data_IF_204206181558
#
_entry.id   IF_204206181558
#
_cell.length_a   1.000
_cell.length_b   1.000
_cell.length_c   1.000
_cell.angle_alpha   90.00
_cell.angle_beta   90.00
_cell.angle_gamma   90.00
#
_symmetry.space_group_name_H-M   'P 1'
#
loop_
_entity.id
_entity.type
_entity.pdbx_description
1 polymer ?
#
# COMPACT_ATOMS: atom_id res chain seq x y z
N UNK A 1 -15.75 -1.15 -36.17
CA UNK A 1 -14.99 -2.26 -35.99
C UNK A 1 -14.22 -2.06 -35.10
N UNK A 2 -14.72 -3.12 -33.77
CA UNK A 2 -14.19 -2.56 -32.28
C UNK A 2 -12.74 -3.18 -32.59
N UNK A 3 -11.64 -2.42 -32.20
CA UNK A 3 -10.14 -2.95 -32.11
C UNK A 3 -9.70 -3.50 -31.32
N UNK A 4 -10.46 -5.24 -30.80
CA UNK A 4 -9.77 -5.58 -29.54
C UNK A 4 -8.61 -5.97 -30.04
N UNK A 5 -8.34 -6.77 -28.57
CA UNK A 5 -6.43 -6.89 -28.58
C UNK A 5 -6.52 -8.25 -29.10
N UNK A 6 -5.51 -8.99 -29.64
CA UNK A 6 -5.85 -10.41 -30.43
C UNK A 6 -5.11 -10.98 -29.17
N UNK A 7 -5.64 -12.30 -29.29
CA UNK A 7 -5.43 -13.21 -28.11
C UNK A 7 -3.98 -13.39 -27.83
N UNK A 8 -3.74 -13.71 -26.56
CA UNK A 8 -2.43 -13.42 -26.20
C UNK A 8 -1.70 -15.09 -26.11
N UNK A 9 -2.72 -15.93 -26.48
CA UNK A 9 -2.21 -17.54 -26.37
C UNK A 9 -2.36 -17.88 -28.16
N UNK A 10 -2.77 -17.39 -29.04
CA UNK A 10 -3.18 -17.46 -30.25
C UNK A 10 -2.40 -16.78 -31.47
N UNK A 11 -2.54 -15.39 -31.41
CA UNK A 11 -2.77 -14.22 -31.72
C UNK A 11 -4.19 -13.98 -32.45
N UNK A 12 -4.78 -14.86 -32.72
CA UNK A 12 -5.78 -14.89 -33.37
C UNK A 12 -6.41 -13.29 -33.31
N UNK A 13 -7.25 -12.41 -34.39
CA UNK A 13 -7.55 -10.82 -33.97
C UNK A 13 -9.41 -11.57 -34.18
N UNK A 14 -9.49 -12.73 -34.00
CA UNK A 14 -11.01 -13.11 -34.29
C UNK A 14 -11.73 -12.96 -32.35
N UNK A 15 -11.15 -12.42 -31.67
CA UNK A 15 -11.95 -11.94 -30.22
C UNK A 15 -12.78 -10.98 -30.32
N UNK A 16 -13.78 -11.91 -29.41
CA UNK A 16 -14.75 -11.42 -29.04
C UNK A 16 -15.06 -11.13 -27.75
N UNK A 17 -16.03 -9.95 -27.08
CA UNK A 17 -16.33 -9.64 -26.11
C UNK A 17 -17.51 -10.29 -25.63
N UNK A 18 -17.63 -10.94 -24.22
CA UNK A 18 -18.81 -11.58 -23.74
C UNK A 18 -18.71 -10.68 -22.05
N UNK A 19 -19.83 -9.56 -22.51
CA UNK A 19 -19.90 -9.12 -20.96
C UNK A 19 -18.56 -8.07 -20.43
N UNK A 20 -17.67 -8.37 -19.55
CA UNK A 20 -16.48 -7.65 -19.15
C UNK A 20 -15.45 -8.83 -19.44
N UNK A 21 -15.61 -9.90 -20.51
CA UNK A 21 -14.48 -10.87 -20.73
C UNK A 21 -14.07 -10.64 -22.28
N UNK A 22 -13.49 -11.14 -22.63
CA UNK A 22 -12.88 -10.92 -23.74
C UNK A 22 -12.65 -12.49 -23.85
N UNK A 23 -13.06 -13.10 -24.98
CA UNK A 23 -13.48 -14.82 -25.69
C UNK A 23 -12.50 -15.26 -26.71
N UNK A 24 -11.39 -15.69 -27.19
CA UNK A 24 -11.37 -16.08 -27.99
C UNK A 24 -11.78 -17.84 -28.62
N UNK A 25 -12.32 -17.85 -29.45
CA UNK A 25 -13.16 -18.54 -30.41
C UNK A 25 -12.21 -20.29 -30.98
N UNK A 26 -11.00 -19.39 -30.69
CA UNK A 26 -10.28 -20.71 -31.29
C UNK A 26 -9.58 -21.67 -30.83
N UNK A 27 -8.82 -20.87 -29.30
CA UNK A 27 -8.17 -21.65 -28.13
C UNK A 27 -9.17 -22.10 -26.82
N UNK A 28 -9.80 -21.06 -26.92
CA UNK A 28 -10.90 -20.80 -25.84
C UNK A 28 -10.56 -20.01 -24.51
N UNK A 29 -8.98 -19.52 -24.76
CA UNK A 29 -8.97 -18.38 -23.36
C UNK A 29 -9.59 -17.53 -23.54
N UNK A 30 -9.88 -16.85 -21.91
CA UNK A 30 -10.73 -15.89 -21.61
C UNK A 30 -9.75 -15.12 -20.83
N UNK A 31 -9.81 -13.61 -20.91
CA UNK A 31 -9.07 -12.69 -20.75
C UNK A 31 -10.08 -11.21 -20.60
N UNK A 32 -10.04 -10.60 -19.37
CA UNK A 32 -10.26 -9.33 -19.49
C UNK A 32 -9.46 -7.83 -19.91
N UNK A 33 -9.23 -7.04 -20.94
CA UNK A 33 -8.85 -6.45 -21.32
C UNK A 33 -9.14 -5.14 -20.68
N UNK A 34 -10.08 -4.74 -20.21
CA UNK A 34 -10.52 -3.84 -18.75
C UNK A 34 -10.21 -4.80 -17.84
N UNK A 35 -9.15 -4.76 -17.17
CA UNK A 35 -8.76 -4.46 -15.94
C UNK A 35 -9.88 -3.89 -15.17
N UNK A 36 -10.37 -4.72 -14.28
CA UNK A 36 -10.43 -3.87 -13.04
C UNK A 36 -9.04 -3.62 -12.93
N UNK A 37 -8.55 -2.79 -12.39
CA UNK A 37 -7.34 -2.64 -11.00
C UNK A 37 -8.25 -3.44 -10.35
N UNK A 38 -8.37 -4.59 -10.27
CA UNK A 38 -8.29 -5.50 -8.89
C UNK A 38 -6.62 -5.36 -8.03
N UNK A 39 -6.62 -4.02 -7.60
CA UNK A 39 -6.04 -3.77 -6.63
C UNK A 39 -7.22 -3.85 -5.62
N UNK A 40 -7.92 -5.03 -5.64
CA UNK A 40 -8.89 -5.75 -4.49
C UNK A 40 -7.19 -6.36 -3.12
N UNK A 41 -6.56 -5.63 -3.08
CA UNK A 41 -5.34 -5.79 -2.34
C UNK A 41 -5.37 -4.34 -1.26
N UNK A 42 -6.67 -4.10 -0.58
CA UNK A 42 -6.77 -3.47 0.57
C UNK A 42 -5.78 -1.66 0.10
N UNK A 43 -7.00 -0.99 -1.05
CA UNK A 43 -6.20 0.28 -0.80
C UNK A 43 -7.38 1.18 -0.13
N UNK A 44 -7.28 0.81 1.37
CA UNK A 44 -7.69 1.73 2.68
C UNK A 44 -6.58 1.98 3.82
N UNK A 45 -5.51 1.81 3.22
CA UNK A 45 -4.52 2.38 4.12
C UNK A 45 -3.19 2.17 3.37
N UNK A 46 -2.67 2.38 2.15
CA UNK A 46 -1.59 2.47 1.60
C UNK A 46 -0.54 3.89 2.92
N UNK A 47 0.00 3.27 3.72
CA UNK A 47 0.53 4.35 4.94
C UNK A 47 1.57 4.40 4.11
N UNK A 48 2.16 5.27 3.20
CA UNK A 48 3.53 5.93 2.75
C UNK A 48 4.37 6.81 4.17
N UNK A 49 5.38 6.55 4.18
CA UNK A 49 6.07 7.10 4.61
C UNK A 49 6.61 8.81 4.00
N UNK A 50 7.50 9.72 4.79
CA UNK A 50 8.12 11.14 4.11
C UNK A 50 8.72 10.88 2.65
N UNK A 51 9.63 9.33 2.81
CA UNK A 51 10.02 9.31 1.45
C UNK A 51 9.20 8.70 0.25
N UNK A 52 8.38 8.27 0.53
CA UNK A 52 7.24 7.71 -0.20
C UNK A 52 7.26 6.13 -0.31
N UNK A 53 7.70 4.93 0.70
CA UNK A 53 8.07 4.16 0.89
C UNK A 53 6.56 3.42 1.44
N UNK A 54 6.03 2.70 1.14
CA UNK A 54 4.84 1.58 1.13
C UNK A 54 5.44 1.02 2.92
N UNK A 55 4.33 1.53 3.96
CA UNK A 55 4.61 0.65 5.03
C UNK A 55 3.68 -0.29 5.24
N UNK A 56 4.33 -1.40 6.18
CA UNK A 56 3.07 -2.50 6.40
C UNK A 56 3.23 -2.81 7.81
N UNK A 57 1.68 -3.33 8.42
CA UNK A 57 1.83 -3.93 9.48
C UNK A 57 3.58 -4.92 10.22
N UNK A 58 3.62 -4.69 10.76
CA UNK A 58 4.96 -5.37 11.99
C UNK A 58 6.66 -4.61 10.90
N UNK A 59 6.60 -3.58 10.18
CA UNK A 59 7.56 -3.01 9.59
C UNK A 59 8.29 -1.92 10.83
N UNK A 60 9.33 -2.05 10.98
CA UNK A 60 10.47 -1.00 11.37
C UNK A 60 10.45 0.66 11.01
N UNK A 61 10.25 1.31 11.85
CA UNK A 61 10.06 2.89 11.43
C UNK A 61 11.29 3.56 12.04
N UNK A 62 12.19 4.52 11.49
CA UNK A 62 13.14 5.21 12.06
C UNK A 62 12.17 6.99 12.70
N UNK A 63 12.81 7.77 13.12
CA UNK A 63 11.87 8.86 13.43
C UNK A 63 13.45 9.88 12.53
N UNK A 64 12.67 10.83 12.22
CA UNK A 64 13.15 11.39 11.36
C UNK A 64 13.74 13.13 11.87
N UNK A 65 12.86 13.35 12.61
CA UNK A 65 12.78 14.63 13.50
C UNK A 65 12.14 14.52 14.98
N UNK A 66 13.33 15.55 15.38
CA UNK A 66 12.90 15.37 16.79
C UNK A 66 11.25 16.02 17.71
N UNK A 67 10.62 15.20 17.94
CA UNK A 67 8.92 15.24 18.70
C UNK A 67 9.30 15.51 19.95
N UNK A 68 8.68 16.43 20.75
CA UNK A 68 8.03 16.97 21.51
C UNK A 68 6.89 16.36 21.94
N UNK A 69 6.96 14.90 23.09
CA UNK A 69 5.42 14.64 23.37
C UNK A 69 4.49 15.45 24.46
N UNK A 70 3.49 15.66 24.26
CA UNK A 70 2.60 16.92 24.89
C UNK A 70 2.39 16.28 26.05
N UNK A 71 3.29 16.65 27.26
CA UNK A 71 2.72 15.71 28.42
C UNK A 71 3.60 14.65 29.16
N UNK A 72 4.70 14.61 28.78
CA UNK A 72 5.85 14.00 28.81
C UNK A 72 7.14 14.94 28.91
N UNK A 73 7.62 14.49 29.89
CA UNK A 73 9.43 14.66 29.71
C UNK A 73 10.01 14.42 28.96
N UNK A 74 9.94 13.46 28.09
CA UNK A 74 10.47 12.56 26.96
C UNK A 74 10.16 13.00 25.84
N UNK A 75 11.67 13.39 25.04
CA UNK A 75 11.86 13.40 24.07
C UNK A 75 12.20 12.86 23.17
N UNK A 76 11.05 12.59 21.57
CA UNK A 76 11.74 11.54 20.83
C UNK A 76 12.71 12.06 20.01
N UNK A 77 13.91 11.31 20.23
CA UNK A 77 15.01 11.64 18.98
C UNK A 77 15.03 11.42 18.05
N UNK A 78 15.51 12.39 16.69
CA UNK A 78 15.86 11.80 15.72
C UNK A 78 16.33 10.17 15.67
N UNK A 79 16.48 9.32 14.78
CA UNK A 79 17.05 8.13 14.96
C UNK A 79 16.39 6.99 15.39
N UNK A 80 15.24 7.58 16.39
CA UNK A 80 14.66 6.38 17.43
C UNK A 80 14.11 5.60 16.11
N UNK A 81 14.75 4.23 16.63
CA UNK A 81 13.90 3.17 16.14
C UNK A 81 12.69 2.15 16.45
N UNK A 82 11.68 2.38 15.96
CA UNK A 82 10.02 2.13 16.42
C UNK A 82 9.82 0.75 15.80
N UNK A 83 10.02 -0.52 16.44
CA UNK A 83 9.82 -1.68 15.56
C UNK A 83 8.43 -2.18 15.67
N UNK A 84 7.48 -3.64 15.05
CA UNK A 84 6.72 -3.93 14.75
C UNK A 84 5.28 -2.40 15.10
N UNK A 85 5.50 -1.78 13.52
CA UNK A 85 3.92 -1.05 14.00
C UNK A 85 2.71 -1.58 13.20
N UNK A 86 2.12 -0.51 13.62
CA UNK A 86 0.62 -1.23 13.13
C UNK A 86 -0.34 -0.03 12.51
N UNK A 87 -0.67 -0.13 11.32
CA UNK A 87 -1.14 0.94 10.08
C UNK A 87 -2.43 0.92 10.89
N UNK A 88 -2.74 2.29 11.27
CA UNK A 88 -4.45 2.52 11.69
C UNK A 88 -5.20 3.61 10.91
N UNK A 89 -6.02 3.72 10.31
CA UNK A 89 -6.93 4.89 9.81
C UNK A 89 -7.37 6.06 10.61
N UNK A 90 -7.07 7.04 10.36
CA UNK A 90 -6.75 8.14 11.41
C UNK A 90 -5.73 9.78 10.50
N UNK A 91 -6.02 10.63 11.27
CA UNK A 91 -5.36 11.50 11.27
C UNK A 91 -3.74 11.39 12.14
N UNK A 92 -3.65 10.04 12.44
CA UNK A 92 -2.22 9.63 12.85
C UNK A 92 -2.61 8.43 12.41
N UNK A 93 -1.80 7.86 11.60
CA UNK A 93 -1.83 6.64 10.90
C UNK A 93 -1.08 5.70 10.72
N UNK A 94 -0.11 6.06 12.05
CA UNK A 94 0.84 4.81 12.62
C UNK A 94 0.75 4.32 14.26
N UNK A 95 0.42 3.69 14.56
CA UNK A 95 0.29 3.11 16.39
C UNK A 95 1.67 2.52 16.36
N UNK A 96 2.11 2.89 17.10
CA UNK A 96 3.67 2.18 17.76
C UNK A 96 3.48 2.16 19.07
N UNK A 97 4.45 0.76 19.85
CA UNK A 97 4.92 1.29 20.75
C UNK A 97 6.85 1.14 20.87
N UNK A 98 6.70 2.30 21.64
CA UNK A 98 7.63 2.61 21.90
C UNK A 98 8.57 2.13 23.53
N UNK A 99 9.62 1.12 23.77
CA UNK A 99 10.18 0.73 25.12
C UNK A 99 10.81 2.18 26.01
N UNK A 100 10.16 2.09 27.29
CA UNK A 100 10.04 2.96 28.38
C UNK A 100 9.24 4.55 27.43
N UNK A 101 8.73 4.36 26.77
CA UNK A 101 7.41 5.93 26.77
C UNK A 101 6.02 4.98 26.51
N UNK A 102 5.93 3.74 25.96
CA UNK A 102 4.49 3.19 26.24
C UNK A 102 4.00 2.94 24.20
N UNK A 103 2.77 2.72 24.01
CA UNK A 103 2.38 2.93 23.13
C UNK A 103 1.86 4.45 22.46
N UNK A 104 2.30 4.66 21.54
CA UNK A 104 1.84 6.09 20.58
C UNK A 104 1.74 6.39 19.33
N UNK A 105 1.11 6.98 18.93
CA UNK A 105 0.28 7.18 17.47
C UNK A 105 1.25 8.29 16.76
N UNK A 106 1.93 8.13 15.76
CA UNK A 106 2.88 8.80 14.57
C UNK A 106 2.20 9.17 13.77
N UNK A 107 2.58 10.34 12.66
CA UNK A 107 2.34 10.61 11.42
C UNK A 107 3.33 10.35 10.86
N UNK A 108 3.41 9.93 9.37
CA UNK A 108 3.61 9.03 8.43
C UNK A 108 4.75 10.18 7.89
N UNK A 109 4.46 11.60 8.18
CA UNK A 109 5.01 12.09 7.54
C UNK A 109 6.50 12.40 8.51
N UNK A 110 6.49 12.20 9.46
CA UNK A 110 7.46 12.06 10.55
C UNK A 110 8.27 10.73 10.85
N UNK A 111 8.29 9.59 10.00
CA UNK A 111 9.34 8.89 10.02
C UNK A 111 9.18 8.11 9.01
N UNK A 112 10.51 7.19 8.39
CA UNK A 112 11.12 6.36 7.43
C UNK A 112 11.00 5.21 7.94
N UNK A 113 11.01 4.29 6.42
CA UNK A 113 11.42 2.45 6.54
C UNK A 113 12.81 3.07 6.96
N UNK A 114 12.65 1.80 8.05
CA UNK A 114 14.10 1.49 8.38
C UNK A 114 14.77 0.49 8.01
#
# INVERSE_FOLDING_TARGET
MSELPPCPECKSEFCYEDRNLIVCPECGYEWSTNAPVENTGSDDSIVRDANGNILNDGDTVTVIKDLKIKGSSSVVKVGTKVKNIRLVGGDHNIDCKIDGIGAMKLKSEFVRKA
#
